data_IF_335508104311
#
_entry.id   IF_335508104311
#
_cell.length_a   1.000
_cell.length_b   1.000
_cell.length_c   1.000
_cell.angle_alpha   90.00
_cell.angle_beta   90.00
_cell.angle_gamma   90.00
#
_symmetry.space_group_name_H-M   'P 1'
#
loop_
_entity.id
_entity.type
_entity.pdbx_description
1 polymer ?
#
# COMPACT_ATOMS: atom_id res chain seq x y z
N UNK A 1 6.59 -16.40 50.28
CA UNK A 1 6.52 -16.84 49.17
C UNK A 1 6.52 -16.00 48.23
N UNK A 2 8.08 -15.97 47.83
CA UNK A 2 8.76 -15.18 46.32
C UNK A 2 8.58 -16.05 44.92
N UNK A 3 6.88 -15.52 44.37
CA UNK A 3 7.05 -16.03 43.31
C UNK A 3 8.33 -15.60 42.17
N UNK A 4 9.24 -16.70 41.65
CA UNK A 4 10.22 -16.86 40.87
C UNK A 4 10.63 -15.56 39.99
N UNK A 5 10.97 -14.91 39.86
CA UNK A 5 11.42 -13.46 38.94
C UNK A 5 11.15 -14.31 37.50
N UNK A 6 11.62 -15.71 37.36
CA UNK A 6 11.46 -16.58 36.17
C UNK A 6 10.18 -16.40 34.97
N UNK A 7 9.40 -16.36 36.62
CA UNK A 7 8.17 -16.94 35.60
C UNK A 7 7.48 -15.36 34.92
N UNK A 8 7.74 -14.40 35.37
CA UNK A 8 7.24 -13.22 34.98
C UNK A 8 8.03 -12.86 33.26
N UNK A 9 9.47 -13.29 33.91
CA UNK A 9 10.10 -12.98 32.72
C UNK A 9 9.69 -13.78 31.34
N UNK A 10 9.66 -15.00 31.47
CA UNK A 10 8.86 -15.83 30.58
C UNK A 10 7.64 -15.01 29.80
N UNK A 11 6.63 -15.24 30.80
CA UNK A 11 5.80 -14.51 30.40
C UNK A 11 6.07 -13.06 29.66
N UNK A 12 6.73 -12.59 30.13
CA UNK A 12 7.16 -10.92 29.33
C UNK A 12 7.53 -11.13 27.69
N UNK A 13 8.44 -12.04 27.64
CA UNK A 13 8.80 -12.78 26.48
C UNK A 13 7.62 -13.50 25.76
N UNK A 14 6.99 -14.79 26.33
CA UNK A 14 5.80 -14.95 25.46
C UNK A 14 4.77 -13.35 24.68
N UNK A 15 4.98 -13.19 25.58
CA UNK A 15 3.79 -11.80 25.21
C UNK A 15 4.93 -11.21 23.83
N UNK A 16 5.91 -10.46 24.53
CA UNK A 16 6.59 -9.49 23.32
C UNK A 16 6.67 -10.59 21.98
N UNK A 17 6.95 -12.01 22.18
CA UNK A 17 6.90 -13.06 21.17
C UNK A 17 5.57 -12.82 20.57
N UNK A 18 4.77 -12.38 21.28
CA UNK A 18 3.45 -13.12 20.45
C UNK A 18 3.10 -11.89 19.92
N UNK A 19 3.14 -10.51 20.29
CA UNK A 19 3.12 -9.26 19.73
C UNK A 19 4.13 -9.43 18.39
N UNK A 20 4.96 -9.48 18.42
CA UNK A 20 6.05 -9.84 17.13
C UNK A 20 5.71 -10.62 16.53
N UNK A 21 5.20 -11.72 16.61
CA UNK A 21 4.46 -12.59 15.55
C UNK A 21 3.39 -12.02 14.64
N UNK A 22 2.34 -11.41 15.95
CA UNK A 22 1.09 -10.56 14.90
C UNK A 22 1.51 -9.48 14.25
N UNK A 23 2.60 -8.98 14.63
CA UNK A 23 3.15 -7.84 13.50
C UNK A 23 4.03 -8.49 12.65
N UNK A 24 4.34 -9.73 12.61
CA UNK A 24 5.24 -10.60 11.26
C UNK A 24 4.49 -11.28 10.81
N UNK A 25 2.77 -11.78 11.50
CA UNK A 25 2.25 -11.66 10.09
C UNK A 25 1.42 -10.83 9.60
N UNK A 26 1.59 -9.97 9.63
CA UNK A 26 1.43 -8.44 8.91
C UNK A 26 2.38 -7.95 8.33
N UNK A 27 3.60 -8.79 8.63
CA UNK A 27 5.23 -8.62 7.80
C UNK A 27 4.96 -8.91 6.15
N UNK A 28 4.52 -7.91 5.48
CA UNK A 28 4.94 -8.00 3.96
C UNK A 28 4.76 -9.66 3.54
N UNK A 29 4.21 -9.66 2.61
CA UNK A 29 4.45 -10.58 1.62
C UNK A 29 5.09 -9.49 0.46
N UNK A 30 6.58 -10.35 -0.16
CA UNK A 30 7.07 -9.31 -0.84
C UNK A 30 6.70 -9.26 -2.18
N UNK A 31 5.12 -8.70 -2.40
CA UNK A 31 4.56 -8.61 -3.61
C UNK A 31 4.89 -7.48 -3.92
N UNK A 32 5.24 -7.50 -5.52
CA UNK A 32 5.27 -6.81 -6.36
C UNK A 32 4.16 -5.74 -6.97
N UNK A 33 3.01 -6.26 -6.47
CA UNK A 33 1.62 -5.41 -6.73
C UNK A 33 1.54 -4.38 -5.83
N UNK A 34 1.16 -3.61 -6.43
CA UNK A 34 0.91 -2.49 -6.44
C UNK A 34 -0.26 -1.81 -5.74
N UNK A 35 -0.78 -3.01 -4.71
CA UNK A 35 -1.92 -3.11 -3.33
C UNK A 35 -2.10 -3.56 -2.30
N UNK A 36 -2.00 -3.38 -1.51
CA UNK A 36 -2.31 -4.60 -0.54
C UNK A 36 -3.91 -4.69 -0.13
N UNK A 37 -4.47 -5.68 0.05
CA UNK A 37 -5.63 -6.37 -0.13
C UNK A 37 -5.83 -6.63 1.05
N UNK A 38 -7.52 -6.22 1.52
CA UNK A 38 -7.69 -7.02 3.05
C UNK A 38 -9.32 -7.46 2.90
N UNK A 39 -9.79 -8.64 3.28
CA UNK A 39 -10.49 -9.02 3.59
C UNK A 39 -11.31 -8.59 4.21
N UNK A 40 -11.53 -7.14 5.31
CA UNK A 40 -12.07 -6.26 6.04
C UNK A 40 -11.68 -4.80 5.70
N UNK A 41 -12.55 -4.03 5.81
CA UNK A 41 -12.10 -2.90 6.23
C UNK A 41 -11.20 -2.43 7.67
N UNK A 42 -11.66 -3.12 8.39
CA UNK A 42 -11.22 -2.80 9.81
C UNK A 42 -9.25 -3.31 9.44
N UNK A 43 -9.43 -4.68 8.85
CA UNK A 43 -7.61 -5.37 8.39
C UNK A 43 -7.17 -4.15 7.81
N UNK A 44 -7.52 -3.09 6.64
CA UNK A 44 -7.16 -2.24 6.02
C UNK A 44 -6.73 -1.28 6.96
N UNK A 45 -7.38 -0.91 7.71
CA UNK A 45 -7.46 0.83 8.61
C UNK A 45 -6.62 0.02 9.52
N UNK A 46 -6.11 -0.86 10.05
CA UNK A 46 -5.62 -1.17 11.29
C UNK A 46 -3.70 -2.12 10.57
N UNK A 47 -3.32 -1.47 8.98
CA UNK A 47 -2.67 -2.29 8.46
C UNK A 47 -1.76 -0.66 8.57
N UNK A 48 -0.03 -1.55 7.89
CA UNK A 48 1.03 -0.52 8.11
C UNK A 48 0.46 0.65 7.19
N UNK A 49 0.34 0.25 5.89
CA UNK A 49 -0.47 1.51 4.45
C UNK A 49 -1.56 2.29 5.30
N UNK A 50 -2.14 2.03 6.09
CA UNK A 50 -3.15 3.14 6.51
C UNK A 50 -2.52 4.09 7.73
N UNK A 51 -2.02 3.23 8.72
CA UNK A 51 -1.33 3.73 9.84
C UNK A 51 -0.23 4.38 9.63
N UNK A 52 0.56 4.35 9.09
CA UNK A 52 2.49 4.39 8.68
C UNK A 52 2.15 5.47 7.71
N UNK A 53 1.56 4.74 6.49
CA UNK A 53 1.63 5.49 5.30
C UNK A 53 0.78 6.54 4.79
N UNK A 54 -0.22 6.59 5.67
CA UNK A 54 -1.67 7.11 5.89
C UNK A 54 -2.01 6.98 4.55
N UNK A 55 -2.31 5.71 4.18
CA UNK A 55 -3.04 5.76 2.66
C UNK A 55 -4.65 5.11 2.90
N UNK A 56 -5.50 6.09 1.95
CA UNK A 56 -6.58 5.53 2.48
C UNK A 56 -6.95 3.62 1.72
N UNK A 57 -8.38 3.59 2.76
CA UNK A 57 -8.79 1.86 2.40
C UNK A 57 -9.62 2.21 1.78
N UNK A 58 -9.95 1.32 0.17
CA UNK A 58 -10.67 2.00 -0.71
C UNK A 58 -11.32 0.56 -0.82
N UNK A 59 -12.92 0.45 -0.95
CA UNK A 59 -13.62 -0.56 -1.56
C UNK A 59 -13.79 -0.87 -2.81
N UNK A 60 -13.74 -2.14 -2.91
CA UNK A 60 -13.35 -2.86 -4.52
C UNK A 60 -14.93 -3.81 -4.38
N UNK A 61 -15.16 -4.14 -5.93
CA UNK A 61 -16.49 -4.95 -5.96
C UNK A 61 -15.59 -5.99 -6.31
N UNK A 62 -15.24 -6.84 -5.01
CA UNK A 62 -14.38 -8.44 -5.30
C UNK A 62 -15.12 -9.29 -4.60
N UNK A 63 -15.93 -9.70 -4.25
CA UNK A 63 -16.17 -10.97 -2.95
C UNK A 63 -16.18 -11.29 -2.23
N UNK A 64 -14.45 -11.40 -2.58
CA UNK A 64 -13.85 -11.96 -1.00
C UNK A 64 -12.59 -11.71 -0.97
N UNK A 65 -12.43 -9.78 -1.33
CA UNK A 65 -11.18 -9.03 -1.27
C UNK A 65 -11.74 -7.94 -1.80
N UNK A 66 -12.65 -6.96 -0.64
CA UNK A 66 -13.38 -5.95 -0.54
C UNK A 66 -12.75 -5.01 -0.20
N UNK A 67 -11.41 -4.54 0.43
CA UNK A 67 -11.00 -3.57 0.48
C UNK A 67 -9.10 -3.20 -0.04
N UNK A 68 -8.87 -2.14 -0.83
CA UNK A 68 -7.64 -1.84 -1.36
C UNK A 68 -6.63 -0.86 -0.51
N UNK A 69 -5.35 -1.23 -0.33
CA UNK A 69 -4.74 0.08 0.62
C UNK A 69 -3.65 -0.35 -0.47
N UNK A 70 -3.56 1.13 -1.49
CA UNK A 70 -2.90 1.42 -2.87
C UNK A 70 -1.29 1.53 -1.82
N UNK A 71 -0.48 0.89 -2.80
CA UNK A 71 1.01 1.04 -2.66
C UNK A 71 1.68 1.60 -3.95
N UNK A 72 1.76 2.88 -4.43
CA UNK A 72 2.46 3.47 -5.69
C UNK A 72 4.17 2.90 -5.20
N UNK A 73 4.63 1.67 -5.26
CA UNK A 73 6.16 1.57 -5.12
C UNK A 73 6.26 1.06 -6.00
N UNK A 74 5.86 0.16 -7.44
CA UNK A 74 6.31 -0.66 -8.63
C UNK A 74 4.57 -1.37 -9.31
N UNK A 75 4.58 -0.90 -10.33
CA UNK A 75 3.98 -2.23 -10.94
C UNK A 75 4.28 -3.22 -11.45
N UNK A 76 3.42 -4.36 -12.26
CA UNK A 76 3.67 -5.32 -12.48
C UNK A 76 4.74 -5.34 -13.62
N UNK A 77 5.51 -4.62 -14.14
CA UNK A 77 6.35 -4.01 -15.02
C UNK A 77 7.48 -3.86 -14.75
N UNK A 78 7.90 -3.68 -13.36
CA UNK A 78 8.75 -3.39 -12.39
C UNK A 78 9.11 -1.93 -12.68
N UNK A 79 7.68 -0.88 -13.36
CA UNK A 79 8.38 0.68 -13.06
C UNK A 79 7.85 1.42 -12.14
N UNK A 80 8.88 2.13 -12.01
CA UNK A 80 8.41 2.82 -10.70
C UNK A 80 6.90 3.84 -10.69
N UNK A 81 6.16 3.74 -9.57
CA UNK A 81 5.17 4.60 -9.39
C UNK A 81 5.38 5.51 -8.36
N UNK A 82 4.28 6.59 -8.21
CA UNK A 82 4.00 7.84 -7.74
C UNK A 82 3.21 7.81 -7.59
N UNK A 83 2.73 8.48 -6.10
CA UNK A 83 1.62 8.83 -5.47
C UNK A 83 0.92 10.45 -6.10
N UNK A 84 1.53 10.85 -6.74
CA UNK A 84 1.39 12.29 -7.42
C UNK A 84 2.06 12.71 -8.49
N UNK A 85 0.82 13.27 -9.31
CA UNK A 85 1.64 14.02 -10.74
C UNK A 85 3.30 14.20 -10.67
N UNK A 86 2.94 15.30 -9.46
CA UNK A 86 4.12 16.04 -9.43
C UNK A 86 5.58 15.61 -8.89
N UNK A 87 5.27 14.48 -8.05
CA UNK A 87 6.15 13.32 -7.99
C UNK A 87 6.64 12.91 -9.13
N UNK A 88 6.02 12.59 -9.99
CA UNK A 88 6.39 12.06 -11.33
C UNK A 88 6.93 12.47 -12.11
N UNK A 89 6.44 14.13 -12.60
CA UNK A 89 7.26 14.65 -13.07
C UNK A 89 8.55 15.19 -12.57
N UNK A 90 8.90 15.20 -11.73
CA UNK A 90 9.91 15.12 -10.49
C UNK A 90 10.65 14.49 -11.42
N UNK A 91 10.58 13.42 -11.01
CA UNK A 91 11.54 12.14 -11.18
C UNK A 91 11.08 11.97 -12.52
N UNK A 92 10.27 12.25 -13.87
CA UNK A 92 10.74 11.88 -15.20
C UNK A 92 10.94 13.31 -16.07
N UNK A 93 12.64 13.10 -15.83
CA UNK A 93 13.27 14.21 -16.74
C UNK A 93 13.35 13.80 -17.87
N UNK A 94 13.11 12.80 -18.55
CA UNK A 94 13.69 12.44 -19.74
C UNK A 94 12.23 12.98 -21.03
N UNK A 95 12.71 13.77 -22.12
CA UNK A 95 12.17 14.41 -22.49
C UNK A 95 11.05 13.85 -23.71
N UNK A 96 11.44 12.55 -24.16
CA UNK A 96 10.42 11.19 -24.80
C UNK A 96 9.49 10.67 -24.15
N UNK A 97 9.92 10.98 -22.76
CA UNK A 97 8.52 10.45 -21.08
C UNK A 97 7.88 11.21 -20.99
N UNK A 98 6.81 10.77 -20.57
CA UNK A 98 6.06 11.68 -19.67
C UNK A 98 5.23 10.77 -18.65
N UNK A 99 4.31 11.50 -17.82
CA UNK A 99 3.78 11.13 -16.67
C UNK A 99 2.30 10.57 -16.87
N UNK A 100 1.72 9.28 -17.07
CA UNK A 100 0.57 8.87 -17.16
C UNK A 100 0.05 8.62 -16.18
N UNK A 101 -1.29 8.00 -15.94
CA UNK A 101 -1.64 7.03 -14.91
C UNK A 101 -1.73 5.58 -15.10
N UNK A 102 -1.70 4.92 -13.79
CA UNK A 102 -1.74 3.44 -13.64
C UNK A 102 -2.62 3.05 -12.65
N UNK A 103 -3.50 3.48 -13.18
CA UNK A 103 -4.84 2.72 -12.03
C UNK A 103 -5.27 4.62 -11.03
N UNK A 104 -4.54 4.11 -9.32
CA UNK A 104 -4.33 5.11 -8.52
C UNK A 104 -3.39 6.27 -8.63
N UNK A 105 -2.10 5.19 -9.49
CA UNK A 105 -0.76 5.96 -9.07
C UNK A 105 -0.43 6.06 -10.36
N UNK A 106 0.71 7.54 -10.25
CA UNK A 106 1.35 7.95 -11.32
C UNK A 106 2.77 7.07 -12.15
N UNK A 107 3.07 6.94 -13.14
CA UNK A 107 4.36 5.77 -13.95
C UNK A 107 5.06 6.74 -14.76
N UNK A 108 5.91 7.10 -15.23
CA UNK A 108 7.25 7.86 -16.40
C UNK A 108 7.42 6.87 -16.99
N UNK A 109 6.87 6.85 -18.76
CA UNK A 109 7.05 6.26 -19.68
C UNK A 109 6.99 6.98 -20.69
N UNK A 110 7.25 5.96 -21.52
CA UNK A 110 6.97 6.37 -23.52
C UNK A 110 6.04 7.56 -23.58
N UNK A 111 6.49 8.58 -24.71
CA UNK A 111 4.91 9.41 -25.06
C UNK A 111 4.16 8.60 -26.26
N UNK A 112 4.89 7.60 -26.84
CA UNK A 112 4.63 6.66 -27.49
C UNK A 112 3.73 5.53 -26.72
N UNK A 113 4.11 5.21 -25.80
CA UNK A 113 3.25 3.83 -24.92
C UNK A 113 1.83 5.18 -24.41
N UNK A 114 2.14 6.12 -23.77
CA UNK A 114 1.38 6.61 -23.34
C UNK A 114 -0.23 7.01 -24.05
N UNK A 115 0.12 7.45 -25.20
CA UNK A 115 -0.93 7.81 -26.62
C UNK A 115 -1.58 6.31 -26.81
N UNK A 116 -0.96 5.40 -26.52
CA UNK A 116 -2.06 4.13 -26.72
C UNK A 116 -2.75 3.79 -25.38
N UNK A 117 -2.66 4.57 -24.31
CA UNK A 117 -3.44 4.33 -23.13
C UNK A 117 -4.48 5.44 -23.02
N UNK A 118 -4.15 6.48 -23.18
CA UNK A 118 -4.80 7.77 -23.25
C UNK A 118 -5.66 7.89 -20.81
N UNK A 119 -4.62 7.10 -20.10
CA UNK A 119 -4.76 7.42 -18.71
C UNK A 119 -4.20 8.71 -18.36
N UNK A 120 -4.61 9.91 -18.63
CA UNK A 120 -4.03 11.14 -17.97
C UNK A 120 -4.51 11.30 -16.67
N UNK A 121 -5.58 10.83 -16.08
CA UNK A 121 -6.03 11.24 -15.06
C UNK A 121 -5.73 9.61 -14.19
N UNK A 122 -6.14 9.86 -12.81
CA UNK A 122 -5.99 8.86 -12.12
C UNK A 122 -7.21 8.71 -11.41
N UNK A 123 -7.58 7.72 -10.58
CA UNK A 123 -8.35 7.70 -9.89
C UNK A 123 -8.08 8.02 -8.43
N UNK A 124 -8.38 9.45 -8.78
CA UNK A 124 -7.99 10.08 -7.46
C UNK A 124 -9.27 9.96 -6.50
N UNK A 125 -8.94 9.12 -5.58
CA UNK A 125 -9.82 9.02 -4.00
C UNK A 125 -9.32 10.38 -3.58
N UNK A 126 -10.26 11.48 -2.81
CA UNK A 126 -9.29 12.56 -2.73
C UNK A 126 -8.97 11.88 -0.76
N UNK A 127 -7.76 11.78 -0.63
CA UNK A 127 -6.81 11.75 0.21
C UNK A 127 -7.41 12.21 1.40
N UNK A 128 -8.22 11.50 2.44
CA UNK A 128 -7.95 11.43 3.86
C UNK A 128 -9.94 10.70 4.33
N UNK A 129 -10.38 10.37 3.54
CA UNK A 129 -11.19 9.69 4.01
C UNK A 129 -11.27 8.06 3.48
N UNK A 130 -11.16 6.96 4.25
CA UNK A 130 -11.51 5.31 3.81
C UNK A 130 -13.04 5.35 3.05
N UNK A 131 -13.09 4.52 1.82
CA UNK A 131 -14.31 4.54 1.63
C UNK A 131 -15.07 3.24 1.89
N UNK A 132 -14.79 2.86 3.30
CA UNK A 132 -15.18 1.38 3.94
C UNK A 132 -17.06 1.52 3.38
N UNK A 133 -17.45 1.08 3.09
CA UNK A 133 -18.80 1.12 2.59
C UNK A 133 -19.65 0.02 2.99
#
# INVERSE_FOLDING_TARGET
MFLPYAAVAVFAFTVKFNLLNVYTRHAEPPSPFVNIIFPTCKMCLESWCHLVDRRPCITRYWEHFNFTCYTCKKNHDGIKQHYTEGECKAACTDPDKMCICDFECYICVSKEWACWNNWTRCNYYPVEEPTCV
#
